data_IF_535806224037
#
_entry.id   IF_535806224037
#
_cell.length_a   1.000
_cell.length_b   1.000
_cell.length_c   1.000
_cell.angle_alpha   90.00
_cell.angle_beta   90.00
_cell.angle_gamma   90.00
#
_symmetry.space_group_name_H-M   'P 1'
#
loop_
_entity.id
_entity.type
_entity.pdbx_description
1 polymer ?
#
# COMPACT_ATOMS: atom_id res chain seq x y z
N UNK A 1 12.58 12.36 5.33
CA UNK A 1 12.54 13.69 6.32
C UNK A 1 11.53 13.76 7.47
N UNK A 2 10.21 13.37 7.39
CA UNK A 2 9.03 13.36 8.71
C UNK A 2 10.23 12.02 9.34
N UNK A 3 10.59 10.99 9.36
CA UNK A 3 11.05 9.40 9.69
C UNK A 3 11.80 10.49 11.06
N UNK A 4 12.31 11.10 10.11
CA UNK A 4 13.98 11.40 10.81
C UNK A 4 13.46 12.62 11.91
N UNK A 5 12.48 13.57 11.67
CA UNK A 5 12.41 14.47 12.54
C UNK A 5 11.54 13.47 13.59
N UNK A 6 10.40 13.03 13.39
CA UNK A 6 9.70 11.86 14.26
C UNK A 6 10.95 11.38 15.60
N UNK A 7 11.78 10.64 14.73
CA UNK A 7 13.24 10.36 15.68
C UNK A 7 13.80 11.13 16.68
N UNK A 8 13.89 12.48 15.88
CA UNK A 8 14.60 13.41 16.81
C UNK A 8 13.83 13.98 18.07
N UNK A 9 12.59 14.09 17.67
CA UNK A 9 11.24 14.76 18.57
C UNK A 9 10.73 13.97 19.54
N UNK A 10 10.67 12.59 19.03
CA UNK A 10 10.51 11.02 20.07
C UNK A 10 11.08 11.16 21.20
N UNK A 11 10.32 10.41 22.54
CA UNK A 11 11.44 9.98 23.39
C UNK A 11 12.39 9.59 23.27
N UNK A 12 13.42 9.14 22.71
CA UNK A 12 14.84 8.40 22.70
C UNK A 12 15.74 9.65 22.52
N UNK A 13 15.21 10.89 22.10
CA UNK A 13 16.58 11.91 21.43
C UNK A 13 16.33 12.99 22.22
N UNK A 14 15.17 14.09 21.93
CA UNK A 14 14.49 15.32 22.36
C UNK A 14 13.64 15.09 23.46
N UNK A 15 13.13 14.26 23.32
CA UNK A 15 12.12 13.76 23.97
C UNK A 15 10.68 15.09 24.37
N UNK A 16 10.71 15.54 23.01
CA UNK A 16 9.77 16.69 22.95
C UNK A 16 8.19 16.46 22.87
N UNK A 17 7.89 15.47 22.27
CA UNK A 17 7.16 14.52 21.96
C UNK A 17 6.97 13.37 22.43
N UNK A 18 6.58 13.24 24.14
CA UNK A 18 6.11 11.92 24.70
C UNK A 18 4.84 11.51 24.10
N UNK A 19 5.26 10.70 23.35
CA UNK A 19 3.80 9.58 22.26
C UNK A 19 3.66 8.76 23.37
N UNK A 20 2.66 9.13 24.55
CA UNK A 20 2.15 8.18 25.02
C UNK A 20 0.65 7.47 24.11
N UNK A 21 0.88 8.09 23.12
CA UNK A 21 -0.40 7.82 22.03
C UNK A 21 0.36 5.74 22.20
N UNK A 22 -0.71 5.01 22.84
CA UNK A 22 -0.62 3.38 22.93
C UNK A 22 -0.58 3.35 21.38
N UNK A 23 0.10 2.12 20.87
CA UNK A 23 0.12 1.48 19.52
C UNK A 23 -1.43 1.55 18.89
N UNK A 24 -2.43 1.48 19.55
CA UNK A 24 -3.62 1.39 19.09
C UNK A 24 -4.06 2.66 18.36
N UNK A 25 -3.11 4.04 19.08
CA UNK A 25 -3.79 5.30 18.33
C UNK A 25 -3.04 5.51 17.28
N UNK A 26 -1.47 4.75 16.86
CA UNK A 26 -0.88 4.83 15.63
C UNK A 26 -1.24 3.97 14.99
N UNK A 27 -2.01 2.68 14.98
CA UNK A 27 -2.60 1.67 14.45
C UNK A 27 -3.73 1.94 13.17
N UNK A 28 -4.80 2.99 14.36
CA UNK A 28 -5.85 3.26 13.65
C UNK A 28 -5.57 4.61 12.99
N UNK A 29 -4.55 5.46 13.11
CA UNK A 29 -4.07 6.57 11.87
C UNK A 29 -4.07 5.93 11.44
N UNK A 30 -2.89 4.93 10.90
CA UNK A 30 -1.72 4.22 10.01
C UNK A 30 -3.05 3.13 8.86
N UNK A 31 -4.35 2.75 9.28
CA UNK A 31 -5.27 2.01 8.88
C UNK A 31 -6.06 2.73 8.20
N UNK A 32 -6.68 4.24 8.91
CA UNK A 32 -7.05 4.96 8.30
C UNK A 32 -6.40 5.79 7.12
N UNK A 33 -5.06 6.35 7.11
CA UNK A 33 -4.28 6.77 6.05
C UNK A 33 -4.74 5.43 5.01
N UNK A 34 -4.03 4.30 5.10
CA UNK A 34 -4.25 3.56 3.96
C UNK A 34 -4.85 3.44 3.52
N UNK A 35 -6.19 3.31 3.96
CA UNK A 35 -7.71 3.23 3.68
C UNK A 35 -8.08 4.12 2.76
N UNK A 36 -7.58 5.65 2.83
CA UNK A 36 -7.88 6.64 2.24
C UNK A 36 -7.19 6.91 1.15
N UNK A 37 -6.06 6.69 1.37
CA UNK A 37 -4.55 6.46 0.19
C UNK A 37 -4.79 5.44 -1.17
N UNK A 38 -5.07 4.01 -0.49
CA UNK A 38 -5.65 3.03 -1.25
C UNK A 38 -6.92 3.54 -2.29
N UNK A 39 -7.93 4.08 -1.43
CA UNK A 39 -9.44 4.81 -2.12
C UNK A 39 -8.65 5.70 -3.23
N UNK A 40 -7.88 7.00 -3.19
CA UNK A 40 -7.27 7.46 -4.11
C UNK A 40 -6.72 6.91 -4.92
N UNK A 41 -6.37 6.51 -4.78
CA UNK A 41 -4.89 5.89 -5.92
C UNK A 41 -5.61 4.72 -6.56
N UNK A 42 -6.25 4.06 -6.49
CA UNK A 42 -6.85 2.95 -7.48
C UNK A 42 -8.03 4.38 -8.28
N UNK A 43 -8.72 5.43 -7.35
CA UNK A 43 -9.38 5.89 -8.16
C UNK A 43 -8.82 6.84 -9.31
N UNK A 44 -8.07 7.30 -9.09
CA UNK A 44 -6.95 8.31 -10.12
C UNK A 44 -6.49 6.96 -10.92
N UNK A 45 -5.89 5.50 -10.78
CA UNK A 45 -5.81 4.84 -11.95
C UNK A 45 -6.82 4.88 -12.88
N UNK A 46 -5.92 5.37 -14.39
CA UNK A 46 -6.88 5.07 -15.57
C UNK A 46 -7.14 3.80 -16.00
N UNK A 47 -8.36 3.08 -15.28
CA UNK A 47 -8.71 1.63 -16.16
C UNK A 47 -8.71 1.67 -17.48
N UNK A 48 -9.32 3.23 -18.57
CA UNK A 48 -9.46 2.77 -19.18
C UNK A 48 -8.31 3.17 -20.31
N UNK A 49 -7.57 4.05 -19.78
CA UNK A 49 -5.69 3.98 -20.54
C UNK A 49 -5.27 2.42 -20.20
N UNK A 50 -5.82 1.43 -18.84
CA UNK A 50 -4.70 0.25 -19.21
C UNK A 50 -5.57 -0.39 -19.85
N UNK A 51 -7.07 -0.15 -20.33
CA UNK A 51 -7.21 -1.14 -21.59
C UNK A 51 -7.20 -0.56 -22.62
N UNK A 52 -6.98 0.14 -22.82
CA UNK A 52 -6.03 0.94 -24.37
C UNK A 52 -4.54 1.17 -25.18
N UNK A 53 -3.75 1.15 -23.79
CA UNK A 53 -2.65 1.30 -23.64
C UNK A 53 -1.89 0.28 -23.15
N UNK A 54 -1.35 -0.56 -23.65
CA UNK A 54 0.00 -1.54 -23.76
C UNK A 54 0.32 -2.02 -22.63
N UNK A 55 0.59 -3.56 -22.80
CA UNK A 55 1.41 -4.68 -21.96
C UNK A 55 2.24 -3.94 -20.78
N UNK A 56 2.98 -2.89 -20.09
CA UNK A 56 4.07 -2.62 -20.14
C UNK A 56 3.34 -2.80 -18.53
N UNK A 57 2.29 -1.75 -17.70
CA UNK A 57 2.05 -1.64 -16.56
C UNK A 57 1.08 -3.11 -16.10
N UNK A 58 0.70 -4.38 -16.91
CA UNK A 58 0.14 -5.19 -16.63
C UNK A 58 0.80 -6.25 -16.39
N UNK A 59 1.80 -6.63 -17.10
CA UNK A 59 3.26 -7.21 -17.32
C UNK A 59 3.87 -6.83 -15.77
N UNK A 60 4.11 -5.82 -15.44
CA UNK A 60 4.35 -4.94 -14.27
C UNK A 60 3.83 -5.75 -13.09
N UNK A 61 2.42 -5.60 -13.49
CA UNK A 61 1.67 -6.20 -12.11
C UNK A 61 1.57 -7.28 -12.15
N UNK A 62 1.43 -8.11 -13.23
CA UNK A 62 1.00 -9.75 -13.16
C UNK A 62 2.18 -10.64 -13.29
N UNK A 63 3.14 -10.18 -13.09
CA UNK A 63 4.75 -10.73 -13.33
C UNK A 63 5.52 -10.29 -12.75
N UNK A 64 5.68 -9.09 -13.07
CA UNK A 64 7.18 -8.03 -12.06
C UNK A 64 6.68 -8.18 -10.64
N UNK A 65 5.57 -8.16 -10.18
CA UNK A 65 4.95 -7.88 -8.97
C UNK A 65 4.96 -9.43 -8.14
N UNK A 66 4.63 -10.28 -8.53
CA UNK A 66 4.70 -11.67 -7.96
C UNK A 66 5.99 -12.35 -8.07
N UNK A 67 6.94 -12.01 -9.17
CA UNK A 67 8.17 -12.10 -8.57
C UNK A 67 9.25 -11.32 -8.07
N UNK A 68 9.04 -10.10 -7.75
CA UNK A 68 9.53 -8.99 -6.70
C UNK A 68 9.03 -10.19 -5.21
N UNK A 69 7.65 -10.39 -5.30
CA UNK A 69 7.43 -11.21 -3.82
C UNK A 69 8.32 -12.67 -3.34
N UNK A 70 8.40 -13.35 -5.07
CA UNK A 70 9.21 -14.53 -5.08
C UNK A 70 10.67 -14.23 -4.68
N UNK A 71 10.97 -13.48 -5.22
CA UNK A 71 12.73 -12.95 -5.51
C UNK A 71 12.88 -12.28 -3.92
N UNK A 72 12.11 -11.33 -2.95
CA UNK A 72 11.92 -11.49 -2.01
C UNK A 72 11.70 -12.43 -1.03
N UNK A 73 10.90 -13.29 -1.20
CA UNK A 73 11.25 -14.48 0.00
C UNK A 73 12.28 -15.02 0.30
N UNK A 74 12.56 -15.97 -1.61
CA UNK A 74 13.76 -16.40 -1.73
C UNK A 74 14.54 -15.98 -1.18
N UNK A 75 15.30 -14.09 -0.92
CA UNK A 75 16.32 -13.40 -0.70
C UNK A 75 15.93 -13.58 1.29
N UNK A 76 14.70 -13.50 1.33
CA UNK A 76 14.74 -13.33 2.41
C UNK A 76 14.74 -14.68 3.54
N UNK A 77 14.16 -15.96 3.02
CA UNK A 77 14.38 -17.32 3.58
C UNK A 77 15.84 -18.06 3.68
N UNK A 78 17.10 -17.08 2.91
CA UNK A 78 18.39 -17.09 2.99
C UNK A 78 18.99 -16.36 3.97
N UNK A 79 18.15 -14.97 4.01
CA UNK A 79 19.57 -14.05 5.08
C UNK A 79 18.57 -14.50 6.78
N UNK A 80 17.60 -14.83 6.65
CA UNK A 80 16.80 -14.51 7.80
C UNK A 80 15.96 -16.09 8.87
N UNK A 81 16.90 -17.02 8.99
CA UNK A 81 16.74 -18.39 9.74
C UNK A 81 15.58 -18.05 10.56
N UNK A 82 15.72 -17.04 11.91
CA UNK A 82 14.93 -16.84 12.76
C UNK A 82 13.45 -16.72 11.77
N UNK A 83 12.73 -16.80 11.33
CA UNK A 83 11.70 -16.27 10.74
C UNK A 83 11.18 -17.16 10.23
N UNK A 84 10.01 -17.72 10.40
CA UNK A 84 8.47 -19.10 9.66
C UNK A 84 8.91 -18.53 8.57
N UNK A 85 8.05 -19.41 7.22
CA UNK A 85 7.93 -19.47 6.00
C UNK A 85 7.02 -18.39 5.81
N UNK A 86 5.37 -18.53 7.04
CA UNK A 86 4.39 -17.62 6.20
C UNK A 86 5.14 -15.59 6.84
N UNK A 87 6.17 -15.72 7.76
CA UNK A 87 6.94 -14.32 8.25
C UNK A 87 7.59 -13.95 7.11
N UNK A 88 8.74 -14.58 6.60
CA UNK A 88 9.54 -14.60 5.11
C UNK A 88 8.51 -13.85 3.86
N UNK A 89 7.55 -14.54 3.70
CA UNK A 89 6.14 -13.82 2.79
C UNK A 89 5.66 -12.69 3.06
N UNK A 90 5.77 -12.72 4.13
CA UNK A 90 4.53 -11.66 4.93
C UNK A 90 5.64 -10.21 4.75
N UNK A 91 6.69 -10.58 4.74
CA UNK A 91 7.96 -9.32 4.71
C UNK A 91 8.25 -8.99 2.68
N UNK A 92 8.09 -10.15 2.36
CA UNK A 92 8.35 -10.24 1.18
C UNK A 92 7.20 -9.01 0.13
N UNK A 93 6.25 -9.36 0.96
CA UNK A 93 4.39 -8.91 0.25
C UNK A 93 4.82 -7.35 0.89
N UNK A 94 5.25 -6.84 2.04
CA UNK A 94 4.98 -5.81 2.60
C UNK A 94 6.61 -4.96 2.15
N UNK A 95 6.98 -5.34 1.36
CA UNK A 95 8.77 -4.85 0.88
C UNK A 95 7.79 -4.77 -1.28
N UNK A 96 6.99 -5.21 -1.41
CA UNK A 96 6.93 -5.31 -3.04
C UNK A 96 6.21 -4.44 -3.33
N UNK A 97 5.05 -3.60 -2.68
CA UNK A 97 4.88 -2.45 -3.22
C UNK A 97 5.32 -1.41 -2.92
N UNK A 98 5.28 -0.55 -4.53
CA UNK A 98 6.01 1.13 -4.63
C UNK A 98 5.47 2.08 -4.42
N UNK A 99 5.61 3.57 -4.05
CA UNK A 99 4.86 4.17 -3.99
C UNK A 99 4.97 5.75 -5.11
N UNK A 100 4.06 6.03 -5.97
CA UNK A 100 4.15 6.66 -7.17
C UNK A 100 4.26 8.51 -6.06
N UNK A 101 3.95 8.35 -4.77
CA UNK A 101 3.59 10.09 -4.71
C UNK A 101 5.01 10.59 -4.03
N UNK A 102 6.16 9.54 -3.65
CA UNK A 102 7.71 9.70 -3.23
C UNK A 102 8.16 10.02 -4.34
N UNK A 103 7.78 8.94 -5.68
CA UNK A 103 8.36 9.33 -7.10
C UNK A 103 7.39 10.70 -8.19
N UNK A 104 6.83 11.26 -7.28
CA UNK A 104 5.74 12.57 -8.10
C UNK A 104 6.69 13.39 -9.28
N UNK A 105 7.84 13.91 -8.44
CA UNK A 105 8.93 14.45 -9.55
C UNK A 105 9.27 13.63 -11.08
N UNK A 106 9.48 12.49 -10.98
CA UNK A 106 9.47 11.53 -12.11
C UNK A 106 8.52 11.55 -12.95
N UNK A 107 7.17 11.06 -12.35
CA UNK A 107 6.05 10.98 -12.75
C UNK A 107 5.31 12.04 -13.59
N UNK A 108 5.91 13.21 -13.11
CA UNK A 108 4.87 14.35 -13.66
C UNK A 108 5.95 15.02 -14.67
N UNK A 109 7.48 14.39 -14.82
CA UNK A 109 8.03 14.98 -15.14
C UNK A 109 8.20 14.72 -17.18
N UNK A 110 8.10 16.17 -18.01
CA UNK A 110 8.09 15.99 -19.47
C UNK A 110 8.77 15.19 -20.09
N UNK A 111 10.05 14.90 -19.21
CA UNK A 111 11.37 14.74 -20.02
C UNK A 111 11.37 13.20 -19.96
N UNK A 112 10.65 12.50 -19.15
CA UNK A 112 10.28 11.21 -19.05
C UNK A 112 9.12 10.57 -20.09
N UNK A 113 9.60 9.66 -21.33
CA UNK A 113 7.95 9.48 -21.74
C UNK A 113 6.73 9.00 -21.18
N UNK A 114 5.94 9.07 -21.97
CA UNK A 114 4.70 9.36 -21.53
C UNK A 114 3.98 7.74 -20.93
N UNK A 115 4.34 6.88 -21.93
CA UNK A 115 3.91 5.33 -21.67
C UNK A 115 4.69 5.02 -20.16
N UNK A 116 5.99 5.25 -20.09
CA UNK A 116 6.91 4.51 -19.09
C UNK A 116 6.38 6.03 -17.92
N UNK A 117 6.04 7.33 -17.66
CA UNK A 117 5.04 7.73 -16.80
C UNK A 117 3.71 7.12 -16.62
N UNK A 118 3.03 6.71 -17.45
CA UNK A 118 1.80 6.62 -16.95
C UNK A 118 1.92 4.89 -16.27
N UNK A 119 3.13 4.24 -17.16
CA UNK A 119 3.00 2.89 -16.56
C UNK A 119 3.55 2.72 -14.76
N UNK A 120 4.32 3.59 -14.61
CA UNK A 120 5.09 3.69 -13.07
C UNK A 120 3.54 4.41 -12.21
N UNK A 121 2.97 5.30 -12.92
CA UNK A 121 1.58 5.59 -12.17
C UNK A 121 0.69 4.60 -11.75
N UNK A 122 0.09 3.79 -12.98
CA UNK A 122 -0.62 2.54 -13.23
C UNK A 122 -0.52 1.28 -11.68
N UNK A 123 1.26 0.93 -12.04
CA UNK A 123 1.93 0.41 -11.23
C UNK A 123 1.59 0.49 -9.31
N UNK A 124 1.82 1.81 -9.68
CA UNK A 124 2.04 2.37 -7.63
C UNK A 124 0.37 2.51 -7.16
N UNK A 125 -0.42 2.91 -9.27
CA UNK A 125 -1.29 3.02 -8.07
C UNK A 125 -2.50 1.98 -7.78
N UNK A 126 -1.87 0.91 -8.23
CA UNK A 126 -2.51 -0.58 -7.93
C UNK A 126 -1.87 -1.58 -7.40
N UNK A 127 -0.45 -1.48 -6.85
CA UNK A 127 0.61 -2.42 -6.25
C UNK A 127 -0.25 -3.01 -5.05
N UNK A 128 -0.41 -1.69 -4.47
CA UNK A 128 -0.46 -1.61 -2.96
C UNK A 128 -2.18 -2.37 -2.50
N UNK A 129 -2.79 -2.24 -3.41
CA UNK A 129 -4.40 -2.54 -2.97
C UNK A 129 -3.92 -4.07 -3.43
N UNK A 130 -3.59 -4.69 -4.77
CA UNK A 130 -3.16 -6.38 -4.76
C UNK A 130 -2.05 -7.05 -3.93
N UNK A 131 -1.32 -6.14 -3.10
CA UNK A 131 -0.77 -6.83 -2.18
C UNK A 131 -1.23 -7.27 -1.00
N UNK A 132 -2.45 -6.14 -0.67
CA UNK A 132 -3.46 -6.06 0.25
C UNK A 132 -4.05 -7.55 0.60
N UNK A 133 -4.20 -8.39 -0.40
CA UNK A 133 -4.91 -9.59 0.47
C UNK A 133 -4.42 -10.92 -0.07
N UNK A 134 -2.77 -10.50 -0.60
CA UNK A 134 -1.50 -11.46 -0.46
C UNK A 134 -1.26 -11.15 1.18
N UNK A 135 -0.84 -10.16 1.76
CA UNK A 135 -0.82 -9.76 3.06
C UNK A 135 -1.50 -10.19 3.99
N UNK A 136 -2.93 -9.85 4.07
CA UNK A 136 -3.82 -10.65 5.17
C UNK A 136 -3.97 -12.47 4.68
N UNK A 137 -3.66 -12.88 3.59
CA UNK A 137 -2.98 -14.59 3.57
C UNK A 137 -2.11 -14.78 4.58
N UNK A 138 -0.82 -14.29 3.65
CA UNK A 138 0.06 -14.63 4.85
C UNK A 138 0.19 -14.51 6.07
N UNK A 139 -0.46 -13.17 6.36
CA UNK A 139 -0.96 -13.25 7.98
C UNK A 139 -1.77 -14.18 8.70
N UNK A 140 -3.01 -14.48 7.86
CA UNK A 140 -3.81 -15.55 8.37
C UNK A 140 -3.03 -16.94 8.47
N UNK A 141 -2.24 -17.09 7.68
CA UNK A 141 -0.90 -18.04 8.10
C UNK A 141 -0.42 -18.45 8.93
N UNK A 142 0.39 -17.22 9.45
CA UNK A 142 1.39 -17.07 10.13
C UNK A 142 0.87 -17.13 11.28
N UNK A 143 -0.14 -16.68 12.13
CA UNK A 143 -1.08 -16.33 12.85
C UNK A 143 -1.64 -18.17 13.20
N UNK A 144 -1.97 -18.74 12.01
CA UNK A 144 -2.29 -19.90 12.28
C UNK A 144 -1.66 -21.13 12.45
N UNK A 145 -0.37 -21.12 11.83
CA UNK A 145 0.73 -21.88 12.19
C UNK A 145 1.36 -21.89 13.51
N UNK A 146 1.13 -20.90 14.25
CA UNK A 146 1.35 -20.67 15.74
C UNK A 146 0.57 -21.52 16.62
N UNK A 147 -0.95 -21.49 16.92
CA UNK A 147 -2.00 -21.80 17.15
C UNK A 147 -2.27 -23.56 17.31
N UNK A 148 -2.00 -23.68 16.10
CA UNK A 148 -1.83 -25.45 15.73
C UNK A 148 -2.26 -25.43 14.35
N UNK A 149 -1.75 -26.83 13.27
CA UNK A 149 -1.86 -26.87 11.75
C UNK A 149 -2.90 -26.64 11.29
N UNK A 150 -4.11 -26.92 12.36
CA UNK A 150 -5.45 -26.76 11.92
C UNK A 150 -6.30 -25.87 11.84
N UNK A 151 -5.43 -24.84 12.49
CA UNK A 151 -5.96 -23.37 12.90
C UNK A 151 -5.81 -22.69 11.47
N UNK A 152 -4.54 -23.01 10.66
CA UNK A 152 -4.35 -22.38 9.51
C UNK A 152 -5.45 -22.48 8.31
N UNK A 153 -5.84 -23.48 7.82
CA UNK A 153 -6.98 -23.52 6.75
C UNK A 153 -8.24 -23.12 7.23
N UNK A 154 -8.74 -22.75 8.32
CA UNK A 154 -9.62 -21.93 8.98
C UNK A 154 -9.50 -20.48 9.14
N UNK A 155 -8.10 -19.94 9.67
CA UNK A 155 -7.72 -18.83 9.52
C UNK A 155 -7.86 -18.20 7.67
N UNK A 156 -7.27 -19.01 6.85
CA UNK A 156 -7.29 -19.28 5.35
C UNK A 156 -8.50 -18.64 4.94
N UNK A 157 -9.27 -19.56 5.41
CA UNK A 157 -10.97 -19.46 4.68
C UNK A 157 -11.70 -17.77 5.60
N UNK A 158 -11.76 -17.90 6.66
CA UNK A 158 -12.16 -16.42 7.30
C UNK A 158 -11.58 -15.32 6.85
N UNK A 159 -10.22 -15.31 6.09
CA UNK A 159 -9.18 -13.99 5.70
C UNK A 159 -10.24 -14.10 3.93
N UNK A 160 -10.24 -15.29 3.40
CA UNK A 160 -10.87 -15.56 2.09
C UNK A 160 -12.37 -14.81 1.95
N UNK A 161 -13.04 -15.10 2.87
CA UNK A 161 -14.45 -14.65 3.37
C UNK A 161 -14.15 -13.09 3.58
N UNK A 162 -13.09 -12.67 4.91
CA UNK A 162 -13.17 -11.12 5.23
C UNK A 162 -13.13 -10.61 3.32
N UNK A 163 -11.55 -11.00 2.32
CA UNK A 163 -11.41 -10.47 1.11
C UNK A 163 -13.08 -10.54 0.58
N UNK A 164 -13.20 -11.64 0.17
CA UNK A 164 -14.83 -11.64 -0.47
C UNK A 164 -15.93 -10.62 -0.39
N UNK A 165 -16.23 -10.06 1.05
CA UNK A 165 -16.84 -9.24 1.72
C UNK A 165 -16.37 -8.06 1.27
N UNK A 166 -14.83 -7.93 1.58
CA UNK A 166 -14.47 -6.47 1.03
C UNK A 166 -14.44 -5.97 -0.24
N UNK A 167 -14.80 -6.88 -1.57
CA UNK A 167 -14.96 -6.93 -2.67
C UNK A 167 -16.36 -6.42 -2.59
N UNK A 168 -17.23 -6.69 -2.09
CA UNK A 168 -18.50 -6.81 -2.13
C UNK A 168 -19.23 -5.49 -1.84
N UNK A 169 -18.55 -5.08 -0.93
CA UNK A 169 -18.93 -3.93 0.06
C UNK A 169 -17.90 -2.75 -0.69
N UNK A 170 -16.87 -2.88 -0.97
CA UNK A 170 -16.53 -1.93 -2.24
C UNK A 170 -17.24 -1.63 -3.72
N UNK A 171 -17.05 -2.18 -3.60
CA UNK A 171 -18.08 -3.17 -5.26
C UNK A 171 -19.66 -2.40 -4.80
N UNK A 172 -20.35 -2.09 -3.70
CA UNK A 172 -21.93 -1.88 -3.90
C UNK A 172 -21.47 -0.61 -3.70
N UNK A 173 -20.93 0.20 -2.35
CA UNK A 173 -20.19 0.99 -2.26
C UNK A 173 -19.93 2.54 -3.17
N UNK A 174 -18.63 1.92 -3.64
CA UNK A 174 -18.58 2.73 -5.12
C UNK A 174 -19.19 2.86 -5.99
N UNK A 175 -20.04 2.18 -5.98
CA UNK A 175 -20.85 2.54 -7.19
C UNK A 175 -22.22 3.49 -6.90
N UNK A 176 -22.81 2.90 -5.81
CA UNK A 176 -23.89 3.43 -5.14
C UNK A 176 -23.41 5.27 -4.74
N UNK A 177 -22.49 5.18 -3.90
CA UNK A 177 -21.67 6.51 -3.79
C UNK A 177 -21.43 7.57 -4.27
N UNK A 178 -20.69 6.28 -5.45
CA UNK A 178 -20.03 7.23 -7.21
C UNK A 178 -21.47 8.23 -7.83
N UNK A 179 -22.45 6.92 -7.95
CA UNK A 179 -23.57 7.79 -7.91
C UNK A 179 -24.41 8.98 -7.78
N UNK A 180 -24.17 8.36 -6.60
CA UNK A 180 -24.49 9.35 -5.30
C UNK A 180 -24.04 10.79 -5.62
N UNK A 181 -22.89 11.11 -5.16
CA UNK A 181 -22.16 11.99 -5.41
C UNK A 181 -22.29 12.93 -6.84
N UNK A 182 -22.11 12.07 -7.56
CA UNK A 182 -21.95 12.47 -9.27
C UNK A 182 -23.31 13.57 -9.06
N UNK A 183 -24.65 12.75 -8.88
CA UNK A 183 -26.12 13.09 -8.76
C UNK A 183 -26.22 14.51 -8.46
N UNK A 184 -25.56 14.40 -6.91
CA UNK A 184 -25.82 15.57 -6.15
C UNK A 184 -24.91 16.87 -6.54
N UNK A 185 -24.01 16.94 -7.53
CA UNK A 185 -22.62 17.70 -8.10
C UNK A 185 -23.19 18.40 -9.42
N UNK A 186 -23.96 17.16 -10.19
CA UNK A 186 -24.42 17.80 -11.35
C UNK A 186 -25.79 18.58 -11.19
N UNK A 187 -26.59 18.66 -10.05
CA UNK A 187 -27.62 19.30 -9.12
C UNK A 187 -27.16 20.98 -8.58
N UNK A 188 -25.41 20.73 -8.53
CA UNK A 188 -25.06 21.72 -7.69
C UNK A 188 -25.23 22.03 -5.93
N UNK A 189 -25.05 20.69 -5.80
CA UNK A 189 -25.30 20.60 -4.06
C UNK A 189 -24.13 20.72 -3.54
N UNK A 190 -23.14 20.24 -4.23
CA UNK A 190 -22.01 19.85 -3.50
C UNK A 190 -20.73 20.97 -4.11
N UNK A 191 -20.74 22.24 -3.57
CA UNK A 191 -20.17 23.77 -4.50
C UNK A 191 -18.88 24.04 -3.27
N UNK A 192 -18.07 24.48 -4.59
CA UNK A 192 -16.63 25.27 -3.44
C UNK A 192 -16.35 24.16 -2.22
N UNK A 193 -15.76 24.42 -1.13
CA UNK A 193 -15.17 23.52 -0.11
C UNK A 193 -15.72 22.45 0.04
N UNK A 194 -17.08 22.16 -0.22
CA UNK A 194 -17.92 21.34 0.04
C UNK A 194 -17.60 20.15 -0.80
N UNK A 195 -16.91 20.32 -1.87
CA UNK A 195 -16.66 19.33 -2.94
C UNK A 195 -15.01 18.52 -2.45
N UNK A 196 -14.54 18.93 -1.00
CA UNK A 196 -13.46 18.21 -0.22
C UNK A 196 -13.69 17.11 0.52
N UNK A 197 -14.86 16.74 0.44
CA UNK A 197 -15.85 16.03 2.36
C UNK A 197 -16.02 14.55 1.34
N UNK A 198 -16.66 14.87 0.34
CA UNK A 198 -17.85 13.44 -0.15
C UNK A 198 -16.77 12.27 -0.67
N UNK A 199 -15.40 12.30 -1.29
CA UNK A 199 -14.91 10.94 -1.51
C UNK A 199 -14.23 10.60 0.03
N UNK A 200 -13.62 11.70 0.78
CA UNK A 200 -12.76 10.99 2.10
C UNK A 200 -14.54 10.45 2.84
N UNK A 201 -15.13 10.87 2.60
CA UNK A 201 -16.40 10.23 3.55
C UNK A 201 -17.13 8.98 2.63
N UNK A 202 -17.09 8.89 1.74
CA UNK A 202 -17.01 7.72 1.13
C UNK A 202 -15.75 6.37 1.36
N UNK A 203 -14.72 6.84 1.06
CA UNK A 203 -13.77 5.67 1.47
C UNK A 203 -13.93 5.64 2.82
N UNK A 204 -14.07 6.06 3.58
CA UNK A 204 -14.12 5.98 5.48
C UNK A 204 -15.40 4.85 5.33
N UNK A 205 -16.54 5.68 4.89
CA UNK A 205 -18.09 4.69 4.50
C UNK A 205 -17.50 3.05 4.58
N UNK A 206 -16.88 2.95 3.20
CA UNK A 206 -16.25 1.50 2.99
C UNK A 206 -15.32 0.87 3.57
N UNK A 207 -14.10 1.45 4.28
CA UNK A 207 -13.47 0.98 5.51
C UNK A 207 -14.66 0.77 6.84
N UNK A 208 -15.35 1.07 6.97
CA UNK A 208 -16.30 1.17 8.67
C UNK A 208 -17.06 0.24 8.35
N UNK A 209 -17.89 0.01 7.05
CA UNK A 209 -18.71 -1.01 7.06
C UNK A 209 -18.56 -2.25 6.43
N UNK A 210 -17.46 -2.28 6.05
CA UNK A 210 -16.56 -3.84 5.40
C UNK A 210 -16.04 -4.22 6.69
N UNK A 211 -15.42 -3.95 7.38
CA UNK A 211 -14.83 -3.62 8.99
C UNK A 211 -16.04 -4.57 10.04
N UNK A 212 -17.25 -3.53 9.60
CA UNK A 212 -18.48 -4.11 10.76
C UNK A 212 -18.81 -5.40 10.34
N UNK A 213 -19.11 -5.93 9.00
CA UNK A 213 -19.33 -6.93 8.06
C UNK A 213 -18.49 -8.25 8.49
N UNK A 214 -17.46 -7.88 9.09
CA UNK A 214 -16.26 -9.14 9.07
C UNK A 214 -15.49 -9.01 8.26
N UNK A 215 -15.33 -7.97 6.88
CA UNK A 215 -14.71 -7.95 5.70
C UNK A 215 -12.94 -6.71 6.07
N UNK A 216 -12.22 -7.36 4.95
CA UNK A 216 -11.49 -6.06 4.51
C UNK A 216 -11.59 -4.51 4.32
N UNK A 217 -11.46 -3.85 5.36
CA UNK A 217 -12.08 -1.96 4.75
C UNK A 217 -10.95 -1.86 3.81
N UNK A 218 -9.81 -1.96 3.87
CA UNK A 218 -8.56 -1.98 2.61
C UNK A 218 -8.82 -2.42 1.30
N UNK A 219 -9.48 -3.51 1.24
CA UNK A 219 -10.01 -3.87 0.19
C UNK A 219 -11.15 -3.66 0.10
N UNK A 220 -12.16 -3.36 0.34
CA UNK A 220 -13.34 -2.72 0.12
C UNK A 220 -13.54 -1.21 -0.49
N UNK A 221 -11.98 -0.19 0.20
CA UNK A 221 -11.54 1.06 -0.20
C UNK A 221 -10.92 1.08 -1.73
N UNK A 222 -10.11 0.02 -1.81
CA UNK A 222 -9.18 0.40 -3.11
C UNK A 222 -10.68 -0.22 -3.97
N UNK A 223 -11.38 -1.22 -4.16
CA UNK A 223 -12.18 -1.81 -4.86
C UNK A 223 -13.05 -0.47 -5.11
N UNK A 224 -14.03 0.44 -4.37
CA UNK A 224 -14.70 1.51 -4.08
C UNK A 224 -14.11 2.64 -5.04
N UNK A 225 -12.47 2.56 -4.32
CA UNK A 225 -12.01 3.74 -5.39
C UNK A 225 -11.82 3.47 -7.02
N UNK A 226 -11.14 2.13 -7.55
CA UNK A 226 -11.69 1.55 -8.93
C UNK A 226 -12.69 2.01 -9.46
N UNK A 227 -14.22 2.10 -9.14
CA UNK A 227 -15.18 1.73 -9.97
C UNK A 227 -15.47 3.46 -9.55
N UNK A 228 -15.40 4.30 -8.65
CA UNK A 228 -15.67 5.53 -8.30
C UNK A 228 -14.88 6.12 -9.61
N UNK A 229 -13.50 5.94 -9.76
CA UNK A 229 -12.70 6.49 -11.13
C UNK A 229 -13.35 6.18 -12.31
N UNK A 230 -13.94 5.47 -12.16
CA UNK A 230 -14.71 4.77 -13.74
C UNK A 230 -15.68 5.57 -13.64
N UNK A 231 -16.63 5.78 -12.87
CA UNK A 231 -17.94 6.27 -12.94
C UNK A 231 -17.80 8.05 -12.82
N UNK A 232 -17.10 8.87 -12.41
CA UNK A 232 -17.20 10.11 -11.77
C UNK A 232 -16.08 10.42 -12.64
N UNK A 233 -16.52 11.09 -14.20
CA UNK A 233 -15.06 11.75 -14.68
C UNK A 233 -14.83 13.29 -15.01
N UNK A 234 -16.43 13.99 -14.53
CA UNK A 234 -16.51 15.75 -15.06
C UNK A 234 -15.93 15.90 -14.11
N UNK A 235 -15.42 15.54 -12.45
CA UNK A 235 -15.33 16.53 -11.31
C UNK A 235 -14.47 15.52 -10.70
N UNK A 236 -14.09 14.66 -11.60
CA UNK A 236 -13.02 13.25 -10.71
C UNK A 236 -11.74 14.41 -9.96
N UNK A 237 -11.21 14.99 -10.56
CA UNK A 237 -9.92 15.76 -10.63
C UNK A 237 -9.90 16.31 -9.24
N UNK A 238 -11.33 17.38 -8.97
CA UNK A 238 -11.45 18.69 -8.11
C UNK A 238 -11.83 17.80 -6.72
N UNK A 239 -12.32 16.40 -6.71
CA UNK A 239 -12.96 15.78 -5.45
C UNK A 239 -11.50 14.63 -5.47
N UNK A 240 -10.83 14.12 -6.13
CA UNK A 240 -9.49 13.48 -6.14
C UNK A 240 -8.23 13.99 -5.18
N UNK A 241 -7.36 15.52 -5.79
CA UNK A 241 -7.23 16.63 -5.04
C UNK A 241 -7.64 17.21 -4.14
N UNK A 242 -8.28 16.77 -3.81
CA UNK A 242 -8.94 17.72 -2.19
C UNK A 242 -8.85 16.17 -1.44
N UNK A 243 -8.83 14.70 -1.67
CA UNK A 243 -9.13 13.46 -0.90
C UNK A 243 -7.32 12.84 -0.96
N UNK A 244 -6.60 13.35 -1.74
CA UNK A 244 -5.30 13.79 -1.76
C UNK A 244 -4.51 14.31 -0.78
N UNK A 245 -5.39 15.42 -1.20
CA UNK A 245 -4.41 16.70 0.35
C UNK A 245 -4.60 16.13 1.47
N UNK A 246 -5.59 15.65 2.12
CA UNK A 246 -6.14 15.05 2.96
C UNK A 246 -4.80 13.79 3.26
N UNK A 247 -5.44 12.94 2.71
CA UNK A 247 -4.58 11.88 2.79
C UNK A 247 -3.08 11.99 2.70
N UNK A 248 -1.98 12.73 1.55
CA UNK A 248 -0.86 13.28 2.28
C UNK A 248 -0.56 13.99 3.36
N UNK A 249 -1.36 14.33 4.07
CA UNK A 249 -1.53 15.10 5.18
C UNK A 249 -1.24 13.94 6.45
N UNK A 250 -1.92 13.57 6.15
CA UNK A 250 -2.28 12.00 7.24
C UNK A 250 -1.37 10.87 7.05
N UNK A 251 -0.63 10.71 5.72
CA UNK A 251 0.10 10.30 5.31
C UNK A 251 1.98 11.10 6.21
N UNK A 252 1.71 12.07 6.27
CA UNK A 252 2.76 13.01 6.74
C UNK A 252 3.01 12.72 8.52
N UNK A 253 2.04 12.36 8.60
CA UNK A 253 1.36 12.65 10.26
C UNK A 253 2.22 11.23 10.53
N UNK A 254 1.73 10.19 9.81
CA UNK A 254 1.96 8.72 9.84
C UNK A 254 3.58 8.71 10.10
N UNK A 255 4.16 9.17 8.94
CA UNK A 255 5.41 8.86 8.89
C UNK A 255 6.47 9.45 10.19
N UNK A 256 5.87 10.57 10.32
CA UNK A 256 6.43 11.24 11.79
C UNK A 256 6.32 10.39 13.29
N UNK A 257 5.10 9.92 13.19
CA UNK A 257 4.91 9.07 14.35
C UNK A 257 5.34 7.78 14.29
N UNK A 258 5.21 7.25 13.09
CA UNK A 258 6.53 5.95 12.69
C UNK A 258 8.03 6.17 13.38
N UNK A 259 8.43 7.48 12.90
CA UNK A 259 9.67 7.58 13.46
C UNK A 259 10.43 7.79 14.77
N UNK A 260 9.06 8.71 15.10
CA UNK A 260 8.68 8.90 16.86
C UNK A 260 8.92 7.75 17.58
N UNK A 261 8.42 6.69 16.94
CA UNK A 261 7.80 5.44 17.41
C UNK A 261 8.81 3.71 17.26
N UNK A 262 8.59 3.62 16.18
CA UNK A 262 9.39 2.30 15.42
C UNK A 262 10.96 2.34 15.58
N UNK A 263 11.19 3.37 15.01
CA UNK A 263 12.73 3.63 14.84
C UNK A 263 13.47 3.66 15.95
N UNK A 264 13.36 4.44 17.53
CA UNK A 264 13.90 4.64 18.25
C UNK A 264 13.34 3.00 19.20
N UNK A 265 12.61 2.00 18.80
CA UNK A 265 12.51 0.90 19.10
C UNK A 265 13.71 -0.28 18.59
N UNK A 266 13.68 -0.11 17.59
CA UNK A 266 14.20 -1.08 16.79
C UNK A 266 15.76 -0.62 16.01
N UNK A 267 15.70 0.40 16.74
CA UNK A 267 17.54 0.76 15.81
C UNK A 267 18.54 -0.31 16.98
N UNK A 268 18.55 -0.38 17.50
CA UNK A 268 19.42 -1.45 18.54
C UNK A 268 19.65 -3.02 17.73
N UNK A 269 18.38 -3.58 16.88
CA UNK A 269 18.48 -4.69 16.34
C UNK A 269 18.74 -4.86 14.75
N UNK A 270 19.28 -3.69 14.10
CA UNK A 270 19.73 -3.52 12.93
C UNK A 270 21.19 -4.20 13.09
N UNK A 271 20.73 -5.28 12.36
CA UNK A 271 22.05 -5.81 11.71
C UNK A 271 22.61 -6.37 10.10
N UNK A 272 23.41 -6.93 10.09
CA UNK A 272 24.03 -6.67 8.43
C UNK A 272 23.04 -7.69 7.52
N UNK A 273 22.31 -8.26 8.07
CA UNK A 273 21.06 -9.04 7.64
C UNK A 273 20.10 -8.13 6.49
N UNK A 274 19.81 -7.57 8.23
CA UNK A 274 18.59 -5.87 7.50
C UNK A 274 19.28 -5.45 6.55
N UNK A 275 20.28 -4.73 6.30
CA UNK A 275 20.64 -4.22 6.00
C UNK A 275 21.26 -4.68 3.93
N UNK A 276 21.45 -6.12 4.39
CA UNK A 276 21.48 -6.55 2.87
C UNK A 276 20.30 -7.19 2.18
N UNK A 277 19.18 -7.09 2.71
CA UNK A 277 18.24 -7.63 2.14
C UNK A 277 17.28 -6.19 1.97
N UNK A 278 17.62 -5.02 2.68
CA UNK A 278 16.70 -3.38 2.29
C UNK A 278 17.70 -3.22 0.88
N UNK A 279 19.11 -3.09 1.19
CA UNK A 279 19.82 -3.25 -0.32
C UNK A 279 19.20 -4.11 -1.48
N UNK A 280 19.14 -5.47 -1.04
CA UNK A 280 18.82 -6.32 -2.20
C UNK A 280 17.47 -5.50 -2.95
N UNK A 281 16.49 -5.19 -1.63
CA UNK A 281 15.08 -5.13 -1.75
C UNK A 281 14.87 -3.75 -2.66
N UNK A 282 15.94 -3.00 -2.69
CA UNK A 282 16.12 -1.32 -3.47
C UNK A 282 16.71 -2.00 -5.24
N UNK A 283 17.52 -3.00 -5.12
CA UNK A 283 18.59 -3.50 -6.20
C UNK A 283 18.02 -4.66 -6.56
N UNK A 284 18.39 -5.61 -6.43
CA UNK A 284 18.40 -6.86 -7.44
C UNK A 284 17.06 -7.42 -6.83
N UNK A 285 15.89 -7.60 -6.01
CA UNK A 285 14.36 -7.92 -5.82
C UNK A 285 13.89 -6.97 -6.51
N UNK A 286 13.85 -5.64 -6.88
CA UNK A 286 12.89 -4.40 -7.70
C UNK A 286 13.62 -4.79 -9.52
N UNK A 287 14.95 -4.42 -9.56
CA UNK A 287 15.14 -4.86 -10.59
C UNK A 287 15.15 -5.83 -11.58
N UNK A 288 14.95 -6.74 -11.34
CA UNK A 288 15.45 -8.18 -12.00
C UNK A 288 14.09 -8.77 -11.91
N UNK A 289 13.05 -8.78 -11.34
CA UNK A 289 11.72 -8.94 -11.69
C UNK A 289 11.13 -7.93 -12.67
N UNK A 290 11.03 -6.38 -12.77
CA UNK A 290 10.95 -5.64 -13.93
C UNK A 290 11.52 -5.57 -15.39
N UNK A 291 12.69 -6.30 -15.24
CA UNK A 291 13.84 -6.66 -16.39
C UNK A 291 12.95 -7.37 -16.66
N UNK A 292 12.18 -8.88 -16.20
CA UNK A 292 12.30 -9.95 -16.59
C UNK A 292 10.81 -9.42 -17.66
N UNK A 293 10.23 -8.67 -17.16
CA UNK A 293 8.62 -8.56 -17.37
C UNK A 293 8.52 -7.60 -18.15
N UNK A 294 9.33 -6.59 -18.65
CA UNK A 294 9.13 -5.88 -19.90
C UNK A 294 10.18 -6.68 -20.97
N UNK A 295 10.62 -8.21 -20.96
CA UNK A 295 11.36 -8.71 -22.09
C UNK A 295 10.55 -9.09 -23.07
N UNK A 296 10.42 -9.00 -24.66
CA UNK A 296 9.69 -8.90 -25.77
C UNK A 296 8.79 -7.83 -25.88
N UNK A 297 8.88 -6.44 -24.85
CA UNK A 297 8.55 -4.99 -24.80
C UNK A 297 8.92 -3.99 -25.99
N UNK A 298 10.22 -4.59 -26.27
CA UNK A 298 11.14 -3.78 -27.31
C UNK A 298 11.61 -2.16 -27.18
N UNK A 299 11.76 -2.11 -25.77
CA UNK A 299 12.16 -1.44 -24.34
C UNK A 299 13.55 -1.50 -24.53
N UNK A 300 14.27 -0.39 -24.56
CA UNK A 300 15.76 -0.40 -24.17
C UNK A 300 16.07 -0.22 -23.17
N UNK A 301 17.34 -0.21 -22.92
CA UNK A 301 18.10 -1.38 -21.70
C UNK A 301 18.01 -0.58 -20.72
N UNK A 302 18.34 0.91 -21.43
CA UNK A 302 18.26 2.13 -19.79
C UNK A 302 16.74 2.64 -19.55
N UNK A 303 15.56 2.11 -20.34
CA UNK A 303 14.54 2.48 -19.53
C UNK A 303 13.80 1.16 -18.96
N UNK A 304 14.55 -0.12 -18.96
CA UNK A 304 14.30 -1.31 -18.05
C UNK A 304 14.75 -0.73 -17.27
N UNK A 305 16.04 -0.48 -16.79
CA UNK A 305 16.74 -0.34 -15.17
C UNK A 305 15.82 0.70 -15.10
N UNK A 306 15.64 1.93 -15.68
CA UNK A 306 15.45 3.11 -15.06
C UNK A 306 13.48 3.07 -14.54
N UNK A 307 12.71 2.16 -15.14
CA UNK A 307 11.65 1.29 -14.67
C UNK A 307 12.25 0.72 -13.21
N UNK A 308 13.14 -0.33 -13.01
CA UNK A 308 13.14 -1.30 -12.34
C UNK A 308 13.88 -1.07 -11.24
N UNK A 309 14.62 0.09 -11.35
CA UNK A 309 15.32 1.26 -10.56
C UNK A 309 14.44 2.01 -9.53
N UNK A 310 13.18 2.37 -10.48
CA UNK A 310 12.53 3.62 -9.86
C UNK A 310 11.26 2.67 -9.08
N UNK A 311 11.17 2.72 -8.06
CA UNK A 311 10.19 1.85 -7.36
C UNK A 311 10.12 2.14 -5.79
N UNK A 312 10.68 3.50 -5.29
CA UNK A 312 10.51 3.76 -3.84
C UNK A 312 9.51 2.95 -2.77
N UNK A 313 9.89 2.87 -1.67
CA UNK A 313 9.03 1.86 -0.92
C UNK A 313 8.51 3.13 -0.16
N UNK A 314 7.00 2.98 0.05
CA UNK A 314 6.39 4.23 0.61
C UNK A 314 5.63 3.82 1.74
N UNK A 315 4.00 4.67 1.82
CA UNK A 315 3.20 4.77 2.99
C UNK A 315 3.17 2.86 3.63
N UNK A 316 2.11 2.17 2.29
CA UNK A 316 1.72 1.38 2.51
C UNK A 316 2.52 -0.03 3.55
N UNK A 317 4.02 0.17 3.32
CA UNK A 317 5.00 -0.82 3.94
C UNK A 317 4.86 -0.84 5.15
N UNK A 318 4.91 0.67 6.03
CA UNK A 318 5.10 0.98 7.13
C UNK A 318 3.63 0.68 7.69
N UNK A 319 2.56 1.17 7.09
CA UNK A 319 1.31 0.63 7.85
C UNK A 319 1.29 -1.08 7.66
N UNK A 320 1.78 -1.60 6.69
CA UNK A 320 1.35 -3.10 6.77
C UNK A 320 2.54 -3.44 8.39
N UNK A 321 3.42 -2.85 8.07
CA UNK A 321 4.30 -3.04 9.45
C UNK A 321 3.69 -2.97 10.86
N UNK A 322 3.15 -1.77 10.65
CA UNK A 322 2.52 -1.55 11.81
C UNK A 322 0.73 -2.55 12.09
N UNK A 323 0.10 -3.07 10.74
CA UNK A 323 -0.14 -3.90 11.05
C UNK A 323 0.14 -5.58 11.18
N UNK A 324 1.31 -6.01 10.91
CA UNK A 324 1.41 -7.01 11.26
C UNK A 324 2.05 -7.83 13.01
N UNK A 325 2.47 -6.00 13.39
CA UNK A 325 3.55 -6.01 14.80
C UNK A 325 2.70 -6.13 15.69
N UNK A 326 0.82 -5.75 15.61
CA UNK A 326 0.18 -5.96 16.77
C UNK A 326 -0.61 -7.43 16.47
N UNK A 327 -0.51 -8.22 16.11
CA UNK A 327 -0.68 -9.46 15.53
C UNK A 327 0.28 -10.75 16.12
N UNK A 328 1.09 -9.95 17.63
CA UNK A 328 2.27 -10.81 18.25
C UNK A 328 2.56 -12.12 17.80
N UNK A 329 2.96 -11.89 16.39
CA UNK A 329 4.17 -12.84 15.75
C UNK A 329 5.62 -12.55 16.57
N UNK A 330 5.69 -14.85 16.43
CA UNK A 330 7.38 -14.71 16.69
C UNK A 330 8.53 -13.57 16.09
N UNK A 331 8.53 -13.44 15.17
CA UNK A 331 9.61 -12.84 14.17
C UNK A 331 9.17 -11.51 13.90
N UNK A 332 8.01 -11.08 15.08
CA UNK A 332 7.62 -8.94 14.69
C UNK A 332 9.03 -8.12 14.88
N UNK A 333 10.16 -8.44 15.64
CA UNK A 333 11.14 -7.87 15.32
C UNK A 333 11.82 -7.22 14.14
N UNK A 334 12.50 -8.73 13.99
CA UNK A 334 13.23 -8.44 12.76
C UNK A 334 12.15 -8.49 11.11
N UNK A 335 10.42 -8.19 11.26
CA UNK A 335 9.72 -7.89 10.47
C UNK A 335 9.25 -6.07 10.99
N UNK A 336 9.97 -5.39 11.87
CA UNK A 336 9.74 -4.52 12.04
C UNK A 336 10.95 -3.16 11.92
N UNK A 337 12.27 -4.13 11.65
CA UNK A 337 13.61 -3.61 11.22
C UNK A 337 13.69 -3.18 9.94
N UNK A 338 12.80 -4.66 9.18
CA UNK A 338 13.64 -4.79 7.88
C UNK A 338 12.68 -3.70 6.63
#
# INVERSE_FOLDING_TARGET
MYVLAGFLFGGQALGWVDVQIGGEGLKILAELTLALVLFTDSANTNLATLRRIETIPIRLLFIGLPLTIVLGFATGWLLFDELGLFEVALLATMLAPTDAALGKAVVTNPAVPESVRESLNVESGLNDGICVPVLLFFLALAVGDTESGHAAGLMAKLTLQAIGIGVLVGGVAGLVGGRLIRHCSERGWVAGSWMQIPVIALALACFATAQWLEGSGFIACFVAGMIFGTTEKRNKGRFLDAAEGVGDSMALVTWFMFGAVAVGLTWQHLDWRVFAYALSSLTVIRILPVFIAAIGLGLRWETRLFMGWFGPRGLASIVFVVLVTDETLPGSEVLATT
#
